data_IF_576644791293
#
_entry.id   IF_576644791293
#
_cell.length_a   1.000
_cell.length_b   1.000
_cell.length_c   1.000
_cell.angle_alpha   90.00
_cell.angle_beta   90.00
_cell.angle_gamma   90.00
#
_symmetry.space_group_name_H-M   'P 1'
#
loop_
_entity.id
_entity.type
_entity.pdbx_description
1 polymer ?
#
# COMPACT_ATOMS: atom_id res chain seq x y z
N UNK A 1 19.81 0.53 13.58
CA UNK A 1 18.74 -0.62 13.11
C UNK A 1 19.30 -0.53 11.63
N UNK A 2 19.34 -1.44 10.93
CA UNK A 2 19.21 -1.25 9.56
C UNK A 2 18.23 -1.67 9.13
N UNK A 3 18.01 -0.64 8.20
CA UNK A 3 16.52 -0.67 7.25
C UNK A 3 16.80 -1.70 6.22
N UNK A 4 15.93 -1.64 5.55
CA UNK A 4 15.81 -2.57 3.83
C UNK A 4 16.31 -1.60 3.01
N UNK A 5 17.52 -2.08 2.28
CA UNK A 5 18.76 -1.24 1.24
C UNK A 5 17.30 -1.43 0.17
N UNK A 6 17.68 -0.63 -1.08
CA UNK A 6 17.48 -0.61 -2.18
C UNK A 6 18.00 -1.47 -2.94
N UNK A 7 17.23 -2.42 -3.53
CA UNK A 7 17.76 -3.46 -4.52
C UNK A 7 17.69 -3.68 -5.71
N UNK A 8 18.25 -3.35 -6.77
CA UNK A 8 17.85 -3.70 -8.07
C UNK A 8 18.47 -5.22 -8.65
N UNK A 9 17.47 -5.30 -9.52
CA UNK A 9 17.31 -7.34 -9.57
C UNK A 9 17.91 -7.20 -11.26
N UNK A 10 17.96 -7.94 -11.79
CA UNK A 10 18.68 -8.16 -12.91
C UNK A 10 17.83 -7.75 -14.14
N UNK A 11 16.64 -7.78 -14.21
CA UNK A 11 15.77 -6.87 -14.75
C UNK A 11 15.65 -4.63 -14.82
N UNK A 12 17.04 -5.11 -13.87
CA UNK A 12 16.61 -3.11 -13.51
C UNK A 12 15.71 -3.06 -12.85
N UNK A 13 14.71 -3.65 -11.85
CA UNK A 13 13.59 -3.12 -11.18
C UNK A 13 14.19 -2.78 -9.95
N UNK A 14 13.56 -1.64 -9.28
CA UNK A 14 13.92 -1.45 -7.79
C UNK A 14 13.12 -2.10 -6.91
N UNK A 15 13.96 -2.70 -6.09
CA UNK A 15 13.19 -3.44 -4.55
C UNK A 15 13.50 -3.20 -3.39
N UNK A 16 12.90 -3.30 -2.41
CA UNK A 16 13.69 -3.01 -0.89
C UNK A 16 13.61 -3.95 -0.24
N UNK A 17 13.05 -5.47 -0.67
CA UNK A 17 13.67 -6.44 0.25
C UNK A 17 12.17 -6.73 0.46
N UNK A 18 11.03 -6.78 0.32
CA UNK A 18 9.96 -6.99 0.20
C UNK A 18 9.68 -8.07 0.83
N UNK A 19 8.59 -9.17 1.52
CA UNK A 19 8.07 -10.29 1.07
C UNK A 19 7.18 -10.44 0.11
N UNK A 20 7.09 -11.69 -0.65
CA UNK A 20 6.45 -11.98 -1.65
C UNK A 20 5.11 -13.29 -1.36
N UNK A 21 4.52 -12.49 -0.07
CA UNK A 21 3.29 -12.98 0.52
C UNK A 21 2.24 -13.18 -0.64
N UNK A 22 2.34 -12.38 -1.55
CA UNK A 22 1.03 -12.84 -2.44
C UNK A 22 1.16 -11.40 -3.42
N UNK A 23 0.92 -12.04 -4.63
CA UNK A 23 0.75 -11.11 -6.09
C UNK A 23 -0.49 -10.43 -5.54
N UNK A 24 -0.53 -8.94 -6.36
CA UNK A 24 -1.74 -8.19 -6.51
C UNK A 24 -1.30 -7.92 -8.48
N UNK A 25 -2.64 -7.89 -9.03
CA UNK A 25 -2.44 -7.77 -10.30
C UNK A 25 -3.54 -6.19 -10.54
N UNK A 26 -2.98 -4.83 -11.24
CA UNK A 26 -3.69 -4.04 -11.01
C UNK A 26 -3.78 -3.45 -13.10
N UNK A 27 -4.86 -3.42 -13.72
CA UNK A 27 -4.72 -3.06 -15.04
C UNK A 27 -3.39 -4.05 -15.90
N UNK A 28 -3.49 -4.99 -15.56
CA UNK A 28 -2.29 -6.24 -16.39
C UNK A 28 -0.73 -6.15 -15.50
N UNK A 29 -0.51 -5.62 -14.59
CA UNK A 29 0.82 -5.36 -13.84
C UNK A 29 0.78 -6.17 -12.43
N UNK A 30 1.80 -6.57 -12.15
CA UNK A 30 1.92 -6.95 -11.00
C UNK A 30 2.70 -6.56 -9.96
N UNK A 31 1.83 -6.24 -9.13
CA UNK A 31 2.99 -6.23 -7.53
C UNK A 31 2.97 -7.13 -6.40
N UNK A 32 4.64 -7.53 -6.07
CA UNK A 32 4.58 -8.13 -4.69
C UNK A 32 4.30 -7.85 -4.03
N UNK A 33 3.34 -8.28 -3.15
CA UNK A 33 3.12 -7.79 -1.96
C UNK A 33 3.42 -8.08 -0.63
N UNK A 34 3.58 -8.00 0.46
CA UNK A 34 3.46 -8.30 2.07
C UNK A 34 2.17 -8.51 2.20
N UNK A 35 1.71 -8.64 2.79
CA UNK A 35 0.47 -9.05 3.75
C UNK A 35 0.15 -8.54 5.12
N UNK A 36 -0.39 -7.72 5.68
CA UNK A 36 -0.72 -7.51 6.91
C UNK A 36 -1.86 -7.54 7.76
N UNK A 37 -2.01 -8.94 8.04
CA UNK A 37 -3.87 -9.51 8.61
C UNK A 37 -3.80 -9.78 9.99
N UNK A 38 -2.37 -9.49 10.78
CA UNK A 38 -2.48 -8.98 12.66
C UNK A 38 -2.52 -7.91 12.95
N UNK A 39 -3.01 -7.65 14.10
CA UNK A 39 -3.25 -6.75 14.73
C UNK A 39 -1.87 -6.06 14.57
N UNK A 40 -0.91 -6.77 15.09
CA UNK A 40 0.26 -6.23 14.93
C UNK A 40 1.01 -5.72 13.78
N UNK A 41 0.83 -6.43 12.91
CA UNK A 41 1.38 -5.99 11.51
C UNK A 41 0.62 -5.27 10.98
N UNK A 42 -0.71 -5.23 11.40
CA UNK A 42 -1.75 -3.34 10.61
C UNK A 42 -1.36 -2.37 11.17
N UNK A 43 -0.76 -2.43 11.91
CA UNK A 43 -0.37 -1.51 13.34
C UNK A 43 1.16 -0.45 13.04
N UNK A 44 2.20 -1.55 12.86
CA UNK A 44 3.27 -1.55 11.98
C UNK A 44 3.07 -0.76 10.78
N UNK A 45 2.32 -1.33 9.69
CA UNK A 45 2.50 -1.20 8.16
C UNK A 45 4.08 -0.91 8.15
N UNK A 46 4.34 0.00 7.33
CA UNK A 46 5.53 0.61 6.51
C UNK A 46 6.46 1.49 7.45
N UNK A 47 5.68 1.74 8.57
CA UNK A 47 6.76 2.30 9.88
C UNK A 47 8.10 2.33 9.91
N UNK A 48 9.11 2.95 9.76
CA UNK A 48 10.53 2.20 10.08
C UNK A 48 10.67 2.08 8.74
N UNK A 49 10.43 1.04 7.71
CA UNK A 49 10.94 1.00 6.50
C UNK A 49 12.09 1.97 5.75
N UNK A 50 13.04 2.11 5.08
CA UNK A 50 13.74 2.78 4.59
C UNK A 50 13.43 3.26 2.90
N UNK A 51 12.66 2.25 2.33
CA UNK A 51 12.12 2.20 0.88
C UNK A 51 11.00 1.53 0.84
N UNK A 52 10.44 1.63 -0.87
CA UNK A 52 9.84 0.84 -1.55
C UNK A 52 9.75 1.01 -2.72
N UNK A 53 10.03 -0.01 -3.09
CA UNK A 53 10.31 -0.62 -4.50
C UNK A 53 9.02 -0.37 -5.56
N UNK A 54 9.10 0.01 -7.14
CA UNK A 54 7.75 0.64 -7.54
C UNK A 54 7.09 -0.76 -8.04
N UNK A 55 7.26 -2.20 -7.83
CA UNK A 55 6.67 -3.19 -7.60
C UNK A 55 6.65 -4.04 -6.52
N UNK A 56 6.89 -3.31 -5.64
CA UNK A 56 6.20 -3.43 -4.09
C UNK A 56 4.99 -2.87 -3.65
N UNK A 57 4.58 -3.85 -2.59
CA UNK A 57 3.42 -2.97 -2.07
C UNK A 57 3.22 -3.50 -0.31
N UNK A 58 2.39 -3.38 0.34
CA UNK A 58 1.56 -3.63 1.10
C UNK A 58 0.12 -3.90 1.40
N UNK A 59 -0.67 -4.98 1.19
CA UNK A 59 -1.77 -5.56 1.36
C UNK A 59 -2.37 -5.52 2.99
N UNK A 60 -3.00 -5.11 3.19
CA UNK A 60 -3.71 -4.75 4.74
C UNK A 60 -4.83 -5.45 4.47
N UNK A 61 -5.15 -6.52 5.51
CA UNK A 61 -6.62 -7.46 5.36
C UNK A 61 -7.23 -7.15 6.43
N UNK A 62 -8.31 -6.54 6.39
CA UNK A 62 -8.90 -6.43 7.42
C UNK A 62 -10.09 -7.31 7.89
N UNK A 63 -10.34 -8.65 9.02
CA UNK A 63 -11.22 -9.00 9.40
C UNK A 63 -12.80 -9.23 8.72
N UNK A 64 -13.53 -7.82 8.77
CA UNK A 64 -15.04 -6.98 7.85
C UNK A 64 -14.44 -5.96 7.10
N UNK A 65 -15.28 -5.68 6.62
CA UNK A 65 -15.64 -4.28 5.69
C UNK A 65 -15.49 -3.10 7.28
N UNK A 66 -15.19 -2.11 6.63
CA UNK A 66 -15.53 -0.77 7.83
C UNK A 66 -14.43 0.57 7.41
N UNK A 67 -14.27 1.49 8.12
CA UNK A 67 -13.59 2.96 7.39
C UNK A 67 -12.49 2.88 8.08
N UNK A 68 -11.29 2.66 7.66
CA UNK A 68 -9.94 2.55 8.64
C UNK A 68 -9.29 3.79 8.10
N UNK A 69 -8.65 4.48 9.63
CA UNK A 69 -7.88 5.22 9.17
C UNK A 69 -6.61 4.96 8.83
N UNK A 70 -5.64 5.75 8.41
CA UNK A 70 -4.06 5.99 8.00
C UNK A 70 -3.48 7.01 8.45
N UNK A 71 -2.17 7.13 8.87
CA UNK A 71 -1.44 8.32 9.19
C UNK A 71 0.26 7.55 8.55
N UNK A 72 0.70 8.67 8.34
CA UNK A 72 2.44 8.60 8.24
C UNK A 72 3.17 8.86 9.17
N UNK A 73 2.84 8.19 10.01
CA UNK A 73 3.44 8.19 11.87
C UNK A 73 4.77 6.96 11.12
N UNK A 74 6.38 7.82 11.41
CA UNK A 74 7.06 7.11 11.50
C UNK A 74 8.12 6.80 10.05
N UNK A 75 7.12 7.54 8.73
CA UNK A 75 7.23 7.09 7.64
C UNK A 75 8.49 7.67 7.18
N UNK A 76 9.34 7.38 6.13
CA UNK A 76 10.59 7.67 5.43
C UNK A 76 10.22 7.84 4.21
N UNK A 77 9.08 7.85 3.58
CA UNK A 77 9.16 8.21 2.38
C UNK A 77 7.20 8.47 1.93
N UNK A 78 7.30 8.97 1.10
CA UNK A 78 5.67 9.29 0.43
C UNK A 78 4.69 8.14 -0.26
N UNK A 79 3.77 8.03 -0.01
CA UNK A 79 2.98 6.28 -0.51
C UNK A 79 1.94 7.23 -1.21
N UNK A 80 1.27 5.95 -1.38
CA UNK A 80 -0.42 6.48 -2.33
C UNK A 80 -1.08 4.77 -1.48
N UNK A 81 -1.75 5.67 -0.90
CA UNK A 81 -2.85 4.90 -0.15
C UNK A 81 -4.61 4.67 -0.49
N UNK A 82 -5.14 3.44 -1.05
CA UNK A 82 -5.86 2.99 -1.25
C UNK A 82 -6.67 2.01 -1.04
N UNK A 83 -7.51 2.53 -0.71
CA UNK A 83 -9.06 1.97 -0.12
C UNK A 83 -9.67 0.93 -0.72
N UNK A 84 -10.06 -0.26 -0.45
CA UNK A 84 -10.61 -1.04 -1.55
C UNK A 84 -12.10 -2.34 -0.76
N UNK A 85 -12.92 -2.12 -1.64
CA UNK A 85 -13.88 -3.22 -1.16
C UNK A 85 -13.53 -4.39 -0.68
N UNK A 86 -14.49 -4.86 -0.48
CA UNK A 86 -14.91 -6.19 -0.10
C UNK A 86 -15.17 -7.31 -1.73
N UNK A 87 -15.31 -6.11 -2.74
CA UNK A 87 -15.39 -6.96 -4.15
C UNK A 87 -14.06 -6.24 -4.83
N UNK A 88 -13.07 -6.11 -3.98
CA UNK A 88 -11.98 -5.68 -4.86
C UNK A 88 -11.73 -4.69 -5.59
N UNK A 89 -12.90 -4.24 -5.72
CA UNK A 89 -12.60 -2.73 -6.43
C UNK A 89 -12.36 -1.54 -5.53
N UNK A 90 -11.38 -0.98 -6.03
CA UNK A 90 -10.85 0.59 -5.43
C UNK A 90 -12.13 1.45 -4.90
N UNK A 91 -12.09 2.47 -4.02
CA UNK A 91 -13.39 3.08 -3.33
C UNK A 91 -12.61 4.02 -3.35
N UNK A 92 -11.00 3.96 -3.01
CA UNK A 92 -10.85 5.77 -2.43
C UNK A 92 -9.34 5.88 -2.38
N UNK A 93 -8.80 6.92 -3.29
CA UNK A 93 -7.10 6.95 -3.25
C UNK A 93 -6.89 8.18 -2.49
N UNK A 94 -5.90 7.71 -1.54
CA UNK A 94 -5.33 9.10 -1.13
C UNK A 94 -2.99 9.04 -1.89
N UNK A 95 -2.95 9.81 -2.71
CA UNK A 95 -2.20 9.97 -4.01
C UNK A 95 -0.92 10.61 -2.80
N UNK A 96 0.27 10.10 -2.69
CA UNK A 96 1.61 11.29 -2.58
C UNK A 96 1.50 11.69 -0.90
N UNK A 97 0.46 10.49 -0.46
CA UNK A 97 0.81 11.18 1.33
C UNK A 97 2.13 11.32 1.75
N UNK A 98 2.75 12.41 2.49
CA UNK A 98 3.85 13.13 2.62
C UNK A 98 4.09 12.62 4.41
N UNK A 99 5.46 11.75 4.85
CA UNK A 99 5.63 11.95 5.73
C UNK A 99 5.69 13.39 6.59
N UNK A 100 5.84 14.00 6.41
CA UNK A 100 4.90 15.42 6.84
C UNK A 100 3.95 15.72 7.25
N UNK A 101 2.60 15.24 7.29
CA UNK A 101 1.32 15.41 7.18
C UNK A 101 1.42 14.52 8.09
N UNK A 102 2.22 13.72 9.13
CA UNK A 102 1.79 13.16 10.48
C UNK A 102 1.57 14.40 11.71
N UNK A 103 0.38 14.56 12.24
CA UNK A 103 -0.20 13.11 12.83
C UNK A 103 -2.44 13.32 12.08
N UNK A 104 -1.80 13.68 10.80
CA UNK A 104 -3.11 13.91 9.77
C UNK A 104 -3.21 12.79 9.86
N UNK A 105 -4.61 12.07 10.00
CA UNK A 105 -5.48 10.83 9.21
C UNK A 105 -5.74 10.83 8.62
N UNK A 106 -5.40 10.20 6.68
CA UNK A 106 -6.45 9.64 6.28
C UNK A 106 -7.73 8.64 5.84
N UNK A 107 -8.81 8.87 5.95
CA UNK A 107 -9.83 8.22 5.74
C UNK A 107 -10.75 8.04 4.89
N UNK A 108 -11.04 7.14 4.43
CA UNK A 108 -12.58 6.70 3.09
C UNK A 108 -13.77 6.88 3.68
N UNK A 109 -14.56 7.86 3.29
CA UNK A 109 -16.31 7.74 4.43
C UNK A 109 -17.06 7.18 3.17
N UNK A 110 -16.66 7.26 2.30
CA UNK A 110 -17.71 6.77 1.12
C UNK A 110 -17.75 5.35 0.32
N UNK A 111 -17.20 4.33 1.10
CA UNK A 111 -17.54 3.12 1.33
C UNK A 111 -17.05 2.77 2.22
N UNK A 112 -17.97 1.32 3.01
CA UNK A 112 -16.29 0.63 3.85
C UNK A 112 -15.40 -0.16 3.14
N UNK A 113 -14.48 -0.26 3.26
CA UNK A 113 -13.39 -1.09 3.02
C UNK A 113 -12.73 -2.20 3.85
N UNK A 114 -12.36 -3.14 3.22
CA UNK A 114 -12.23 -4.61 3.89
C UNK A 114 -10.68 -4.70 3.42
N UNK A 115 -10.05 -3.90 2.49
CA UNK A 115 -8.80 -4.36 2.59
C UNK A 115 -8.63 -2.70 2.12
N UNK A 116 -6.74 -2.56 2.53
CA UNK A 116 -5.77 -1.60 1.76
C UNK A 116 -4.68 -1.84 1.55
N UNK A 117 -4.23 -0.99 0.51
CA UNK A 117 -2.96 -1.18 -0.57
C UNK A 117 -1.93 0.20 -0.26
N UNK A 118 -1.10 -0.15 -0.15
CA UNK A 118 0.20 0.71 0.29
C UNK A 118 0.90 0.81 -0.77
N UNK A 119 1.48 1.59 -2.03
CA UNK A 119 2.47 1.33 -2.51
C UNK A 119 3.16 2.58 -2.55
N UNK A 120 4.10 2.42 -3.37
CA UNK A 120 4.98 3.59 -3.82
C UNK A 120 4.39 5.25 -3.92
N UNK A 121 4.69 6.15 -3.78
CA UNK A 121 4.09 7.41 -4.33
C UNK A 121 4.25 7.77 -5.74
N UNK A 122 3.03 8.01 -6.43
CA UNK A 122 2.67 7.95 -8.01
C UNK A 122 2.42 6.88 -8.69
N UNK A 123 2.42 5.21 -8.14
CA UNK A 123 2.72 4.43 -8.83
C UNK A 123 1.18 3.86 -8.91
N UNK A 124 0.47 4.41 -8.17
CA UNK A 124 -1.42 4.47 -8.62
C UNK A 124 -1.86 5.28 -10.08
N UNK A 125 -0.99 6.30 -9.73
CA UNK A 125 -1.16 6.96 -11.10
C UNK A 125 -0.67 6.17 -12.20
N UNK A 126 0.93 5.82 -12.16
CA UNK A 126 1.34 4.96 -13.12
C UNK A 126 0.46 3.63 -13.73
N UNK A 127 0.10 2.88 -12.86
CA UNK A 127 -0.79 1.50 -13.04
C UNK A 127 -2.23 2.10 -13.76
N UNK A 128 -2.74 3.41 -13.79
CA UNK A 128 -4.33 4.03 -14.14
C UNK A 128 -5.00 3.66 -13.14
N UNK A 129 -4.65 3.92 -11.74
CA UNK A 129 -5.87 3.60 -10.75
C UNK A 129 -6.75 4.55 -10.70
N UNK A 130 -8.12 4.37 -10.45
CA UNK A 130 -8.95 5.34 -10.54
C UNK A 130 -10.38 4.56 -9.02
N UNK A 131 -11.57 5.47 -8.96
CA UNK A 131 -12.17 4.59 -8.35
C UNK A 131 -13.03 3.77 -9.13
N UNK A 132 -13.50 2.52 -8.59
CA UNK A 132 -13.66 1.15 -9.50
C UNK A 132 -12.60 0.37 -10.05
N UNK A 133 -11.55 0.74 -10.13
CA UNK A 133 -10.55 0.11 -10.00
C UNK A 133 -10.42 -1.59 -9.64
N UNK A 134 -10.46 -2.50 -10.32
CA UNK A 134 -10.25 -3.97 -10.15
C UNK A 134 -8.64 -4.29 -9.54
N UNK A 135 -8.90 -4.66 -8.12
CA UNK A 135 -7.65 -5.17 -7.61
C UNK A 135 -7.68 -7.07 -7.37
N UNK A 136 -7.14 -7.01 -8.49
CA UNK A 136 -7.22 -8.83 -8.27
C UNK A 136 -5.96 -9.43 -7.59
N UNK A 137 -6.33 -10.25 -6.41
CA UNK A 137 -5.46 -10.93 -5.75
C UNK A 137 -6.05 -12.65 -4.92
#
# INVERSE_FOLDING_TARGET
>A
MAGAALIIDLSGTSTCGFRDDKTVTINGQKLKVEVASTDAARVQGLSGRQCIGQSEAMLFIFNQSGYYQFWMKDMNFPIDIIWISSAHKAIALERKAQPSSYPEKFVNQDAPAQYVLEMAAGRSTSLGMTQGTIVNF
#
